data_IF_027525654059
#
_entry.id   IF_027525654059
#
_cell.length_a   1.000
_cell.length_b   1.000
_cell.length_c   1.000
_cell.angle_alpha   90.00
_cell.angle_beta   90.00
_cell.angle_gamma   90.00
#
_symmetry.space_group_name_H-M   'P 1'
#
loop_
_entity.id
_entity.type
_entity.pdbx_description
1 polymer ?
#
# COMPACT_ATOMS: atom_id res chain seq x y z
N UNK A 1 19.38 26.90 -0.64
CA UNK A 1 17.98 26.61 -1.22
C UNK A 1 18.11 26.29 -2.75
N UNK A 2 18.61 27.72 -3.37
CA UNK A 2 18.44 27.64 -5.03
C UNK A 2 19.60 26.50 -5.31
N UNK A 3 20.81 26.27 -5.02
CA UNK A 3 21.80 24.94 -5.43
C UNK A 3 21.05 24.05 -5.69
N UNK A 4 20.46 23.48 -4.25
CA UNK A 4 19.47 22.17 -3.95
C UNK A 4 18.34 21.94 -5.26
N UNK A 5 17.58 23.27 -5.04
CA UNK A 5 16.42 23.37 -6.34
C UNK A 5 16.80 23.11 -7.46
N UNK A 6 18.28 23.74 -7.93
CA UNK A 6 18.68 23.45 -9.39
C UNK A 6 19.33 22.27 -9.49
N UNK A 7 19.67 21.24 -8.65
CA UNK A 7 20.38 19.52 -8.48
C UNK A 7 19.23 18.98 -8.86
N UNK A 8 18.23 19.37 -7.47
CA UNK A 8 16.80 18.52 -8.04
C UNK A 8 16.00 18.44 -9.52
N UNK A 9 16.01 19.70 -9.32
CA UNK A 9 15.44 20.02 -11.37
C UNK A 9 16.19 19.83 -12.07
N UNK A 10 17.08 19.46 -12.03
CA UNK A 10 18.16 18.65 -13.04
C UNK A 10 18.18 17.73 -12.86
N UNK A 11 18.28 16.81 -11.86
CA UNK A 11 18.77 15.17 -11.97
C UNK A 11 17.40 14.77 -11.36
N UNK A 12 16.68 15.16 -10.53
CA UNK A 12 14.68 14.27 -9.90
C UNK A 12 13.87 14.61 -10.34
N UNK A 13 14.06 15.94 -11.39
CA UNK A 13 13.06 16.20 -11.83
C UNK A 13 12.54 15.67 -13.61
N UNK A 14 13.67 15.39 -14.44
CA UNK A 14 13.29 14.35 -15.70
C UNK A 14 13.20 13.03 -15.21
N UNK A 15 13.65 12.38 -13.80
CA UNK A 15 13.26 11.14 -13.49
C UNK A 15 11.82 11.09 -13.05
N UNK A 16 11.32 11.77 -12.05
CA UNK A 16 9.74 11.86 -11.69
C UNK A 16 8.74 12.42 -13.05
N UNK A 17 9.34 13.20 -14.31
CA UNK A 17 8.84 13.20 -15.14
C UNK A 17 8.51 11.79 -16.09
N UNK A 18 9.52 11.34 -15.92
CA UNK A 18 9.75 10.06 -16.67
C UNK A 18 8.69 8.79 -15.90
N UNK A 19 8.86 8.98 -14.68
CA UNK A 19 8.31 7.62 -14.05
C UNK A 19 6.67 8.05 -13.84
N UNK A 20 5.99 9.44 -13.74
CA UNK A 20 4.79 9.87 -14.13
C UNK A 20 4.28 10.06 -15.44
N UNK A 21 5.13 9.96 -16.35
CA UNK A 21 4.46 9.84 -17.88
C UNK A 21 4.69 8.21 -18.45
N UNK A 22 5.31 7.38 -17.46
CA UNK A 22 5.54 6.19 -17.74
C UNK A 22 4.19 5.52 -17.52
N UNK A 23 3.58 4.40 -18.09
CA UNK A 23 2.53 3.84 -18.76
C UNK A 23 2.75 2.24 -17.02
N UNK A 24 3.54 2.49 -17.64
CA UNK A 24 3.54 1.06 -15.98
C UNK A 24 3.47 2.09 -14.91
N UNK A 25 4.30 2.54 -14.42
CA UNK A 25 4.15 3.39 -12.85
C UNK A 25 2.99 3.83 -12.72
N UNK A 26 2.23 4.74 -14.01
CA UNK A 26 0.31 5.09 -14.00
C UNK A 26 -0.15 3.79 -13.84
N UNK A 27 -0.17 3.23 -14.41
CA UNK A 27 -1.42 1.65 -14.06
C UNK A 27 -1.41 0.93 -12.68
N UNK A 28 0.69 0.96 -12.42
CA UNK A 28 0.30 0.23 -11.07
C UNK A 28 -0.21 1.23 -10.19
N UNK A 29 -0.46 2.40 -9.85
CA UNK A 29 -0.71 3.31 -9.20
C UNK A 29 -2.19 3.28 -8.61
N UNK A 30 -2.91 3.38 -10.19
CA UNK A 30 -4.36 2.82 -10.09
C UNK A 30 -4.59 1.72 -10.30
N UNK A 31 -3.84 0.63 -10.27
CA UNK A 31 -4.45 -0.65 -9.83
C UNK A 31 -4.46 -0.68 -8.44
N UNK A 32 -3.42 0.02 -7.56
CA UNK A 32 -3.53 -0.24 -5.71
C UNK A 32 -5.17 0.79 -5.72
N UNK A 33 -5.09 1.78 -6.00
CA UNK A 33 -6.33 2.39 -5.78
C UNK A 33 -7.49 1.93 -6.12
N UNK A 34 -7.70 1.17 -7.41
CA UNK A 34 -8.88 0.30 -7.52
C UNK A 34 -9.02 -0.95 -6.92
N UNK A 35 -8.38 -1.47 -6.03
CA UNK A 35 -8.54 -2.39 -4.81
C UNK A 35 -8.95 -1.92 -3.56
N UNK A 36 -8.83 -0.01 -3.51
CA UNK A 36 -9.57 0.47 -1.76
C UNK A 36 -11.09 0.29 -1.70
N UNK A 37 -12.02 0.02 -2.41
CA UNK A 37 -13.09 -0.64 -2.61
C UNK A 37 -13.27 -2.25 -1.51
N UNK A 38 -12.51 -2.94 -1.87
CA UNK A 38 -12.23 -4.38 -1.86
C UNK A 38 -12.00 -3.93 0.03
N UNK A 39 -10.59 -3.44 0.12
CA UNK A 39 -10.26 -3.44 1.67
C UNK A 39 -10.71 -2.55 2.59
N UNK A 40 -11.91 -1.81 1.84
CA UNK A 40 -12.04 -0.83 2.75
C UNK A 40 -13.39 -1.70 3.23
N UNK A 41 -14.01 -2.45 2.26
CA UNK A 41 -15.24 -3.35 2.68
C UNK A 41 -15.00 -4.47 3.49
N UNK A 42 -13.72 -4.79 3.75
CA UNK A 42 -13.21 -6.09 4.78
C UNK A 42 -13.29 -5.54 5.72
N UNK A 43 -12.29 -4.17 5.88
CA UNK A 43 -12.24 -3.27 6.73
C UNK A 43 -13.16 -3.40 8.08
N UNK A 44 -14.64 -2.74 7.46
CA UNK A 44 -15.38 -2.47 8.44
C UNK A 44 -15.57 -4.07 8.92
N UNK A 45 -15.91 -5.13 8.54
CA UNK A 45 -16.16 -6.55 8.99
C UNK A 45 -15.36 -7.34 10.19
N UNK A 46 -13.58 -6.65 9.62
CA UNK A 46 -12.50 -7.08 10.24
C UNK A 46 -12.40 -6.39 11.56
N UNK A 47 -12.44 -5.19 11.64
CA UNK A 47 -12.88 -3.77 12.78
C UNK A 47 -14.02 -5.16 14.08
N UNK A 48 -15.03 -5.26 13.21
CA UNK A 48 -16.05 -5.96 14.41
C UNK A 48 -15.83 -7.31 14.72
N UNK A 49 -14.94 -8.38 13.86
CA UNK A 49 -14.39 -9.32 13.74
C UNK A 49 -13.08 -8.97 15.16
N UNK A 50 -12.41 -7.96 15.86
CA UNK A 50 -11.64 -7.98 15.81
C UNK A 50 -11.31 -6.69 17.03
N UNK A 51 -12.53 -6.32 17.51
CA UNK A 51 -12.82 -5.60 18.24
C UNK A 51 -12.21 -5.36 19.32
N UNK A 52 -11.36 -4.80 20.01
CA UNK A 52 -10.49 -4.64 21.40
C UNK A 52 -11.53 -4.80 22.69
N UNK A 53 -12.34 -5.31 22.79
CA UNK A 53 -13.62 -5.71 23.81
C UNK A 53 -13.27 -6.58 24.36
N UNK A 54 -12.73 -7.44 25.97
CA UNK A 54 -12.53 -8.79 25.57
C UNK A 54 -14.22 -9.87 25.48
N UNK A 55 -15.00 -8.94 26.30
CA UNK A 55 -16.26 -9.28 26.02
C UNK A 55 -16.66 -10.07 24.66
N UNK A 56 -16.66 -9.23 24.10
CA UNK A 56 -16.78 -9.33 22.32
C UNK A 56 -16.22 -9.94 21.84
N UNK A 57 -14.71 -10.40 22.08
CA UNK A 57 -14.54 -11.42 21.44
C UNK A 57 -14.61 -12.82 21.92
N UNK A 58 -14.53 -13.16 23.68
CA UNK A 58 -15.16 -14.24 24.08
C UNK A 58 -16.82 -14.43 23.32
N UNK A 59 -17.74 -13.70 23.16
CA UNK A 59 -18.95 -13.90 22.15
C UNK A 59 -18.65 -14.33 20.88
N UNK A 60 -17.58 -13.95 20.48
CA UNK A 60 -17.51 -14.08 18.94
C UNK A 60 -16.77 -15.58 19.16
N UNK A 61 -15.82 -15.90 19.75
CA UNK A 61 -15.91 -17.25 19.96
C UNK A 61 -16.71 -18.40 20.66
N UNK A 62 -17.20 -17.60 21.16
CA UNK A 62 -18.10 -19.00 22.13
C UNK A 62 -19.40 -18.85 21.39
N UNK A 63 -19.64 -18.15 20.38
CA UNK A 63 -21.35 -18.04 19.76
C UNK A 63 -20.32 -18.80 17.80
N UNK A 64 -19.03 -19.09 17.74
CA UNK A 64 -18.56 -19.47 16.80
C UNK A 64 -18.26 -18.78 15.45
N UNK A 65 -18.64 -17.37 15.32
CA UNK A 65 -18.64 -16.43 14.59
C UNK A 65 -17.57 -16.10 14.61
N UNK A 66 -16.32 -16.05 14.92
CA UNK A 66 -15.05 -15.76 14.62
C UNK A 66 -14.44 -16.18 13.42
N UNK A 67 -14.46 -17.66 13.27
CA UNK A 67 -14.16 -18.46 11.85
C UNK A 67 -14.74 -17.58 10.73
N UNK A 68 -16.71 -17.15 10.91
CA UNK A 68 -16.76 -16.61 9.54
C UNK A 68 -16.38 -14.92 9.61
N UNK A 69 -15.67 -14.02 11.01
CA UNK A 69 -15.38 -13.19 10.32
C UNK A 69 -13.64 -12.98 9.61
N UNK A 70 -13.18 -14.15 9.82
CA UNK A 70 -12.00 -14.42 9.48
C UNK A 70 -12.01 -15.25 7.66
N UNK A 71 -12.97 -15.54 7.51
CA UNK A 71 -12.96 -16.24 6.12
C UNK A 71 -13.19 -14.65 5.72
N UNK A 72 -13.53 -13.50 5.91
CA UNK A 72 -13.77 -12.18 4.72
C UNK A 72 -12.56 -11.53 4.60
N UNK A 73 -11.08 -12.08 5.47
CA UNK A 73 -9.56 -11.21 4.89
C UNK A 73 -9.41 -12.79 4.12
N UNK A 74 -10.20 -13.87 4.51
CA UNK A 74 -9.56 -14.98 2.82
C UNK A 74 -10.30 -14.95 1.96
N UNK A 75 -11.13 -14.21 1.71
CA UNK A 75 -12.06 -13.91 0.39
C UNK A 75 -12.02 -12.48 -0.01
N UNK A 76 -10.78 -12.07 0.26
CA UNK A 76 -10.36 -10.33 0.20
C UNK A 76 -9.34 -9.98 0.36
N UNK A 77 -8.35 -9.61 1.44
CA UNK A 77 -7.40 -9.03 1.58
C UNK A 77 -5.96 -10.23 0.97
N UNK A 78 -6.25 -11.48 1.36
CA UNK A 78 -5.38 -12.57 1.37
C UNK A 78 -5.75 -12.73 -0.55
N UNK A 79 -6.55 -12.40 -1.18
CA UNK A 79 -6.62 -12.39 -2.49
C UNK A 79 -6.07 -11.27 -2.97
N UNK A 80 -5.69 -9.97 -2.62
CA UNK A 80 -4.99 -9.02 -3.10
C UNK A 80 -4.51 -8.79 -4.20
N UNK A 81 -3.34 -10.04 -4.53
CA UNK A 81 -2.34 -10.35 -5.99
C UNK A 81 -3.44 -10.61 -6.60
N UNK A 82 -4.32 -11.46 -6.89
CA UNK A 82 -5.05 -11.27 -7.69
C UNK A 82 -6.37 -10.27 -8.35
N UNK A 83 -6.47 -9.19 -7.26
CA UNK A 83 -6.73 -8.06 -7.59
C UNK A 83 -6.23 -6.76 -8.35
N UNK A 84 -4.62 -7.21 -8.12
CA UNK A 84 -3.79 -6.37 -8.53
C UNK A 84 -3.64 -7.03 -10.08
N UNK A 85 -3.03 -7.79 -10.14
CA UNK A 85 -2.78 -8.77 -11.35
C UNK A 85 -4.00 -8.34 -12.64
N UNK A 86 -5.27 -8.45 -12.03
CA UNK A 86 -6.82 -7.75 -12.98
C UNK A 86 -6.02 -6.57 -13.35
N UNK A 87 -6.30 -6.07 -12.42
CA UNK A 87 -6.49 -4.34 -12.55
C UNK A 87 -5.74 -3.50 -13.34
N UNK A 88 -4.21 -4.20 -12.89
CA UNK A 88 -3.33 -3.97 -13.68
C UNK A 88 -3.00 -3.69 -15.25
N UNK A 89 -3.65 -5.27 -15.71
CA UNK A 89 -3.54 -5.47 -16.80
C UNK A 89 -4.61 -4.92 -17.71
N UNK A 90 -6.33 -4.56 -16.89
CA UNK A 90 -7.05 -3.98 -17.45
C UNK A 90 -6.77 -2.44 -17.73
N UNK A 91 -6.07 -1.55 -16.54
CA UNK A 91 -6.10 -0.20 -16.96
C UNK A 91 -4.67 -0.38 -18.11
N UNK A 92 -3.94 -0.95 -18.11
CA UNK A 92 -3.06 -0.62 -18.75
C UNK A 92 -3.30 -0.78 -20.48
N UNK A 93 -4.42 -2.13 -20.51
CA UNK A 93 -4.87 -2.36 -21.96
C UNK A 93 -6.52 -1.43 -22.19
N UNK A 94 -6.59 -0.78 -20.65
CA UNK A 94 -7.50 0.78 -21.22
C UNK A 94 -6.81 1.82 -21.65
N UNK A 95 -5.70 2.03 -21.32
CA UNK A 95 -4.51 3.29 -21.32
C UNK A 95 -4.04 3.40 -22.89
N UNK A 96 -4.03 1.62 -23.18
CA UNK A 96 -3.65 1.72 -24.96
C UNK A 96 -5.01 1.80 -25.86
N UNK A 97 -6.10 1.95 -25.47
CA UNK A 97 -7.33 1.92 -26.20
C UNK A 97 -8.10 0.12 -26.75
N UNK A 98 -7.49 -0.34 -25.40
CA UNK A 98 -7.79 -2.09 -26.19
C UNK A 98 -8.62 -2.44 -25.13
N UNK A 99 -9.50 -3.80 -25.65
CA UNK A 99 -10.45 -4.04 -24.63
C UNK A 99 -9.68 -4.89 -23.16
N UNK A 100 -10.15 -3.50 -22.01
CA UNK A 100 -9.45 -3.66 -20.95
C UNK A 100 -9.97 -4.98 -19.99
N UNK A 101 -11.12 -5.42 -20.22
CA UNK A 101 -11.82 -6.87 -19.09
C UNK A 101 -10.77 -8.07 -20.15
N UNK A 102 -11.08 -8.27 -21.43
CA UNK A 102 -10.22 -9.04 -21.68
C UNK A 102 -8.68 -9.28 -21.22
N UNK A 103 -7.73 -8.15 -21.48
CA UNK A 103 -6.67 -8.44 -20.85
C UNK A 103 -6.81 -8.30 -19.09
N UNK A 104 -8.01 -8.08 -18.69
CA UNK A 104 -7.40 -8.07 -16.85
C UNK A 104 -7.91 -9.50 -16.61
N UNK A 105 -8.94 -10.19 -17.18
CA UNK A 105 -9.20 -11.73 -17.00
C UNK A 105 -7.49 -12.87 -17.27
N UNK A 106 -7.17 -12.45 -18.48
CA UNK A 106 -5.78 -13.40 -19.35
C UNK A 106 -5.05 -13.12 -17.99
N UNK A 107 -4.62 -11.60 -17.60
CA UNK A 107 -3.89 -11.84 -16.52
C UNK A 107 -3.78 -12.77 -15.05
N UNK A 108 -5.47 -12.78 -14.87
CA UNK A 108 -5.62 -13.42 -13.64
C UNK A 108 -5.39 -15.22 -14.25
N UNK A 109 -5.66 -15.41 -15.32
CA UNK A 109 -5.67 -16.88 -16.07
C UNK A 109 -4.16 -17.25 -16.01
N UNK A 110 -3.57 -16.30 -16.49
CA UNK A 110 -1.97 -16.57 -16.41
C UNK A 110 -0.96 -16.34 -15.07
N UNK A 111 -1.60 -15.61 -14.19
CA UNK A 111 -1.32 -15.64 -12.95
C UNK A 111 -1.32 -16.75 -11.98
N UNK A 112 -2.56 -17.80 -12.11
CA UNK A 112 -2.61 -19.56 -12.03
C UNK A 112 -1.80 -20.23 -12.50
N UNK A 113 -1.41 -19.92 -13.98
CA UNK A 113 -0.59 -20.69 -14.85
C UNK A 113 0.33 -20.72 -14.09
N UNK A 114 1.01 -19.82 -13.85
CA UNK A 114 2.45 -20.27 -13.01
C UNK A 114 2.65 -20.00 -11.50
N UNK A 115 1.44 -20.18 -10.79
CA UNK A 115 1.60 -21.06 -9.57
C UNK A 115 1.62 -21.96 -9.28
N UNK A 116 2.18 -22.55 -8.31
CA UNK A 116 2.08 -23.80 -7.87
C UNK A 116 0.70 -24.41 -7.39
N UNK A 117 0.58 -25.29 -8.25
CA UNK A 117 -0.96 -25.66 -7.94
C UNK A 117 -1.15 -27.04 -6.88
N UNK A 118 -0.11 -27.67 -6.27
CA UNK A 118 0.14 -28.82 -5.46
C UNK A 118 0.68 -28.47 -4.46
N UNK A 119 0.32 -29.16 -3.68
CA UNK A 119 1.06 -29.11 -1.92
C UNK A 119 0.93 -30.16 -2.02
N UNK A 120 2.22 -30.52 -0.97
CA UNK A 120 2.38 -31.91 -0.06
C UNK A 120 1.73 -31.44 1.21
N UNK A 121 1.11 -32.49 1.35
CA UNK A 121 0.70 -32.35 2.73
C UNK A 121 0.77 -34.05 3.57
N UNK A 122 1.16 -33.85 4.79
CA UNK A 122 1.24 -35.49 5.48
C UNK A 122 0.38 -35.81 5.52
N UNK A 123 0.48 -37.04 5.13
CA UNK A 123 -1.10 -38.48 4.85
C UNK A 123 -1.03 -38.89 6.17
N UNK A 124 -2.51 -38.96 6.89
CA UNK A 124 -2.40 -39.53 8.61
C UNK A 124 -2.59 -40.88 7.45
N UNK A 125 -2.32 -41.89 7.88
CA UNK A 125 -2.79 -43.31 7.42
C UNK A 125 -4.12 -44.22 8.32
N UNK A 126 -4.55 -43.38 9.43
CA UNK A 126 -5.90 -43.60 10.14
C UNK A 126 -6.08 -42.50 10.73
N UNK A 127 -7.26 -42.31 10.57
CA UNK A 127 -8.21 -41.40 12.46
C UNK A 127 -7.30 -42.13 13.45
N UNK A 128 -6.82 -41.00 14.06
CA UNK A 128 -6.14 -41.70 15.28
C UNK A 128 -7.26 -41.51 16.31
N UNK A 129 -7.95 -42.17 16.25
CA UNK A 129 -8.96 -42.31 18.01
C UNK A 129 -8.37 -42.15 19.31
N UNK A 130 -6.97 -42.37 19.50
CA UNK A 130 -6.30 -42.20 20.78
C UNK A 130 -5.28 -41.16 20.23
N UNK A 131 -4.94 -40.62 21.34
CA UNK A 131 -3.72 -40.07 21.28
C UNK A 131 -3.09 -40.94 22.76
N UNK A 132 -2.16 -41.30 22.61
CA UNK A 132 -0.98 -40.97 22.93
C UNK A 132 0.43 -40.95 22.08
N UNK A 133 1.67 -39.80 22.50
CA UNK A 133 2.56 -39.76 21.73
C UNK A 133 3.21 -39.78 20.23
N UNK A 134 3.87 -38.85 19.67
CA UNK A 134 4.61 -38.59 18.27
C UNK A 134 4.19 -39.50 17.22
N UNK A 135 2.56 -38.97 16.95
CA UNK A 135 2.56 -39.38 14.89
C UNK A 135 3.47 -39.02 14.28
N UNK A 136 4.10 -40.14 13.55
CA UNK A 136 5.26 -40.51 12.49
C UNK A 136 4.54 -40.25 11.28
N UNK A 137 4.73 -38.96 10.28
CA UNK A 137 4.32 -38.82 9.21
C UNK A 137 5.02 -39.45 8.57
N UNK A 138 4.46 -40.86 7.67
CA UNK A 138 5.12 -41.80 7.11
C UNK A 138 4.74 -41.90 5.60
N UNK A 139 4.40 -40.87 4.75
CA UNK A 139 4.04 -40.37 3.65
C UNK A 139 3.42 -39.24 3.23
N UNK A 140 3.68 -38.45 2.99
CA UNK A 140 3.62 -36.98 2.21
C UNK A 140 2.49 -37.60 0.39
N UNK A 141 0.79 -36.61 0.81
CA UNK A 141 0.73 -37.11 -0.36
C UNK A 141 0.04 -35.31 -0.86
N UNK A 142 0.35 -35.75 -2.19
CA UNK A 142 0.15 -34.35 -3.00
C UNK A 142 -1.46 -34.07 -3.26
N UNK A 143 -1.97 -32.64 -3.05
CA UNK A 143 -3.15 -32.45 -3.19
C UNK A 143 -2.91 -31.33 -3.89
N UNK A 144 -4.13 -31.06 -5.02
CA UNK A 144 -4.39 -30.08 -5.66
C UNK A 144 -5.29 -28.75 -4.86
N UNK A 145 -4.24 -28.22 -4.89
CA UNK A 145 -4.47 -26.73 -3.89
C UNK A 145 -3.84 -25.68 -4.68
N UNK A 146 -4.69 -23.95 -4.21
CA UNK A 146 -4.35 -23.04 -4.55
C UNK A 146 -3.56 -22.30 -2.75
N UNK A 147 -2.42 -22.05 -3.04
CA UNK A 147 -2.13 -21.66 -1.61
C UNK A 147 -2.59 -19.86 -1.32
N UNK A 148 -2.95 -19.77 -0.32
CA UNK A 148 -2.98 -18.69 0.22
C UNK A 148 -2.24 -17.26 0.27
N UNK A 149 -1.19 -17.94 0.68
CA UNK A 149 0.35 -17.34 0.79
C UNK A 149 0.43 -16.65 -0.64
N UNK A 150 0.55 -17.32 -1.75
CA UNK A 150 0.83 -16.75 -3.39
C UNK A 150 -0.43 -15.67 -3.71
N UNK A 151 -1.33 -15.71 -3.22
CA UNK A 151 -2.45 -14.86 -3.54
C UNK A 151 -2.55 -13.55 -3.07
N UNK A 152 -1.86 -14.04 -1.38
CA UNK A 152 -1.89 -12.68 -0.82
C UNK A 152 -0.73 -11.83 -1.32
N UNK A 153 0.17 -11.16 0.32
CA UNK A 153 1.25 -10.53 0.05
C UNK A 153 2.47 -10.98 -0.84
N UNK A 154 2.83 -12.56 -0.61
CA UNK A 154 3.71 -12.86 -1.09
C UNK A 154 3.60 -12.80 -2.92
N UNK A 155 2.42 -13.06 -2.97
CA UNK A 155 2.52 -13.30 -4.90
C UNK A 155 2.51 -12.09 -5.40
N UNK A 156 2.07 -10.90 -4.47
CA UNK A 156 1.96 -9.37 -4.82
C UNK A 156 3.15 -8.74 -6.20
N UNK A 157 4.50 -9.17 -6.12
CA UNK A 157 4.84 -8.67 -6.49
C UNK A 157 5.01 -9.81 -8.22
N UNK A 158 5.19 -10.88 -8.04
CA UNK A 158 4.42 -11.47 -9.08
C UNK A 158 2.83 -11.52 -10.07
N UNK A 159 2.08 -10.97 -9.26
CA UNK A 159 0.95 -10.30 -9.63
C UNK A 159 1.06 -9.11 -10.59
N UNK A 160 1.76 -8.22 -10.42
CA UNK A 160 2.80 -6.93 -10.46
C UNK A 160 3.52 -7.67 -12.28
N UNK A 161 4.08 -8.61 -12.15
CA UNK A 161 5.12 -8.56 -13.25
C UNK A 161 4.02 -9.61 -14.20
N UNK A 162 3.48 -10.39 -13.99
CA UNK A 162 2.70 -10.91 -14.62
C UNK A 162 1.28 -10.44 -15.53
N UNK A 163 0.75 -9.77 -14.57
CA UNK A 163 -0.07 -8.40 -15.07
C UNK A 163 0.64 -7.23 -15.94
N UNK A 164 1.75 -6.54 -15.56
CA UNK A 164 2.14 -6.00 -17.06
C UNK A 164 2.29 -6.63 -18.10
N UNK A 165 3.24 -8.14 -18.29
CA UNK A 165 3.87 -8.85 -19.28
C UNK A 165 2.72 -8.96 -20.39
N UNK A 166 1.15 -9.56 -19.15
CA UNK A 166 -0.09 -10.15 -20.21
C UNK A 166 -0.36 -9.03 -20.92
N UNK A 167 -0.49 -7.72 -20.09
CA UNK A 167 -1.11 -6.57 -20.65
C UNK A 167 0.07 -6.26 -21.90
N UNK A 168 1.11 -5.96 -22.22
CA UNK A 168 1.87 -5.63 -22.73
C UNK A 168 1.85 -6.79 -23.81
N UNK A 169 1.68 -8.00 -24.12
CA UNK A 169 1.37 -8.78 -24.43
C UNK A 169 0.59 -8.65 -25.28
N UNK A 170 -0.65 -8.29 -24.95
CA UNK A 170 -2.18 -8.54 -25.10
C UNK A 170 -2.20 -7.25 -26.17
N UNK A 171 -1.50 -5.94 -26.20
CA UNK A 171 -1.81 -4.79 -26.32
C UNK A 171 -1.03 -4.80 -27.80
N UNK A 172 0.73 -5.78 -27.91
CA UNK A 172 1.56 -5.79 -29.17
C UNK A 172 0.71 -6.63 -30.05
N UNK A 173 -0.40 -8.04 -29.62
CA UNK A 173 -0.62 -9.17 -30.83
C UNK A 173 -1.57 -8.18 -31.00
N UNK A 174 -2.64 -7.34 -29.92
CA UNK A 174 -3.50 -6.73 -30.82
C UNK A 174 -3.23 -5.54 -32.07
N UNK A 175 -2.26 -4.84 -31.63
CA UNK A 175 -1.40 -3.78 -32.29
C UNK A 175 -0.93 -4.37 -33.70
N UNK A 176 -0.51 -5.76 -33.60
CA UNK A 176 -0.62 -6.73 -35.15
C UNK A 176 -1.20 -7.11 -35.38
N UNK A 177 -2.51 -6.92 -35.10
CA UNK A 177 -3.76 -7.57 -35.48
C UNK A 177 -3.94 -9.07 -35.95
N UNK A 178 -3.26 -9.52 -35.18
CA UNK A 178 -3.22 -11.93 -34.50
C UNK A 178 -4.79 -12.03 -33.76
N UNK A 179 -5.53 -11.42 -34.47
CA UNK A 179 -7.27 -11.87 -33.94
C UNK A 179 -7.60 -12.50 -34.75
N UNK A 180 -8.37 -13.52 -34.81
CA UNK A 180 -9.90 -13.84 -35.45
C UNK A 180 -10.75 -12.89 -35.89
N UNK A 181 -10.63 -12.78 -37.63
CA UNK A 181 -11.58 -11.84 -37.98
C UNK A 181 -12.78 -12.68 -38.31
N UNK A 182 -13.78 -12.11 -37.62
CA UNK A 182 -15.27 -12.93 -38.16
C UNK A 182 -15.98 -11.81 -38.84
N UNK A 183 -16.82 -12.61 -39.72
CA UNK A 183 -17.57 -12.12 -40.53
C UNK A 183 -18.37 -10.73 -40.20
N UNK A 184 -18.80 -9.86 -40.99
CA UNK A 184 -19.45 -9.05 -40.62
C UNK A 184 -21.35 -9.44 -39.98
N UNK A 185 -21.71 -10.79 -40.55
CA UNK A 185 -22.96 -11.28 -40.12
C UNK A 185 -22.80 -11.82 -38.90
N UNK A 186 -21.43 -11.70 -38.10
CA UNK A 186 -21.67 -12.48 -36.83
C UNK A 186 -21.88 -10.73 -35.80
N UNK A 187 -22.80 -11.29 -35.00
CA UNK A 187 -22.91 -10.24 -33.67
C UNK A 187 -22.18 -9.56 -33.09
N UNK A 188 -21.74 -8.33 -32.86
CA UNK A 188 -20.47 -8.04 -32.21
C UNK A 188 -19.85 -8.20 -31.13
N UNK A 189 -20.72 -8.87 -30.14
CA UNK A 189 -20.52 -9.65 -28.73
C UNK A 189 -19.79 -10.98 -28.83
N UNK A 190 -20.51 -11.05 -29.83
CA UNK A 190 -19.72 -13.03 -30.04
C UNK A 190 -18.65 -12.42 -31.03
N UNK A 191 -18.18 -12.05 -31.83
CA UNK A 191 -17.16 -11.31 -32.72
C UNK A 191 -16.34 -10.67 -31.23
N UNK A 192 -16.73 -9.96 -30.48
CA UNK A 192 -15.94 -9.57 -29.34
C UNK A 192 -15.08 -10.29 -28.40
N UNK A 193 -16.00 -11.62 -28.18
CA UNK A 193 -15.62 -12.46 -27.08
C UNK A 193 -14.54 -13.25 -27.84
N UNK A 194 -14.83 -13.62 -29.34
CA UNK A 194 -13.67 -14.76 -30.03
C UNK A 194 -12.91 -14.50 -30.19
N UNK A 195 -12.55 -13.31 -30.76
CA UNK A 195 -11.40 -12.00 -31.07
C UNK A 195 -10.11 -12.44 -30.68
N UNK A 196 -10.15 -12.42 -29.29
CA UNK A 196 -9.14 -12.88 -28.22
C UNK A 196 -8.57 -14.01 -28.00
N UNK A 197 -9.31 -15.49 -28.59
CA UNK A 197 -8.89 -15.99 -28.22
C UNK A 197 -7.51 -16.73 -29.08
N UNK A 198 -7.08 -16.30 -29.86
CA UNK A 198 -5.31 -16.74 -30.20
C UNK A 198 -4.77 -16.10 -29.55
N UNK A 199 -5.07 -14.91 -29.16
CA UNK A 199 -4.36 -13.99 -28.43
C UNK A 199 -3.75 -14.85 -26.74
N UNK A 200 -5.36 -15.21 -26.14
CA UNK A 200 -5.30 -15.92 -24.98
C UNK A 200 -4.08 -17.25 -25.13
N UNK A 201 -4.36 -18.20 -26.44
CA UNK A 201 -3.29 -19.35 -26.55
C UNK A 201 -1.63 -18.89 -27.04
N UNK A 202 -1.73 -17.81 -27.45
CA UNK A 202 -0.10 -16.93 -27.41
C UNK A 202 0.34 -16.83 -26.08
N UNK A 203 -0.54 -15.96 -25.42
CA UNK A 203 -0.31 -15.73 -23.90
C UNK A 203 -0.14 -16.49 -22.90
N UNK A 204 -0.80 -17.86 -22.84
CA UNK A 204 -1.16 -18.71 -22.18
C UNK A 204 0.00 -19.88 -22.17
N UNK A 205 0.46 -19.80 -23.52
CA UNK A 205 1.62 -20.69 -24.00
C UNK A 205 3.22 -20.28 -23.53
N UNK A 206 3.14 -18.79 -23.61
CA UNK A 206 4.50 -18.48 -22.84
C UNK A 206 4.77 -18.14 -21.28
N UNK A 207 3.21 -18.27 -20.81
CA UNK A 207 2.95 -18.15 -18.91
C UNK A 207 3.59 -19.81 -18.72
N UNK A 208 2.91 -20.71 -19.58
CA UNK A 208 3.29 -21.87 -19.37
C UNK A 208 4.36 -22.25 -19.34
N UNK A 209 5.34 -21.70 -20.64
CA UNK A 209 7.22 -21.87 -20.83
C UNK A 209 7.49 -21.14 -19.73
N UNK A 210 7.07 -20.00 -19.21
CA UNK A 210 8.04 -19.33 -18.28
C UNK A 210 7.65 -20.70 -16.68
N UNK A 211 6.76 -20.81 -16.88
CA UNK A 211 6.62 -22.05 -15.38
C UNK A 211 7.01 -23.05 -15.64
N UNK A 212 7.30 -24.03 -17.07
CA UNK A 212 8.17 -24.98 -17.14
C UNK A 212 9.81 -24.19 -16.68
N UNK A 213 10.28 -23.51 -17.71
CA UNK A 213 11.77 -23.27 -17.37
C UNK A 213 12.17 -23.05 -15.71
N UNK A 214 11.18 -22.32 -15.00
CA UNK A 214 11.41 -22.26 -13.70
C UNK A 214 11.30 -23.66 -13.05
N UNK A 215 10.52 -24.58 -13.26
CA UNK A 215 10.45 -25.81 -12.88
C UNK A 215 11.70 -26.75 -12.61
N UNK A 216 12.96 -26.12 -13.50
CA UNK A 216 14.37 -26.96 -13.91
C UNK A 216 14.82 -26.20 -12.99
N UNK A 217 14.96 -25.31 -12.42
CA UNK A 217 15.52 -24.29 -11.83
C UNK A 217 15.55 -24.55 -10.21
N UNK A 218 17.07 -24.25 -9.36
CA UNK A 218 16.57 -24.54 -8.12
C UNK A 218 15.34 -23.82 -7.45
N UNK A 219 15.19 -22.79 -7.58
CA UNK A 219 13.60 -21.93 -7.26
C UNK A 219 11.94 -22.57 -7.56
N UNK A 220 12.21 -23.79 -8.35
CA UNK A 220 11.07 -24.43 -8.60
C UNK A 220 9.85 -23.69 -9.45
N UNK A 221 9.81 -22.33 -8.82
CA UNK A 221 8.46 -21.28 -9.25
C UNK A 221 9.29 -20.08 -9.51
N UNK A 222 8.58 -19.19 -10.03
CA UNK A 222 8.86 -17.35 -10.33
C UNK A 222 8.37 -16.80 -8.98
N UNK A 223 7.40 -17.72 -7.99
CA UNK A 223 7.29 -17.08 -6.66
C UNK A 223 8.04 -17.13 -6.02
N UNK A 224 8.78 -18.63 -5.96
CA UNK A 224 10.00 -18.80 -5.10
C UNK A 224 11.30 -17.86 -5.28
N UNK A 225 11.27 -17.57 -6.64
CA UNK A 225 12.37 -16.90 -7.73
C UNK A 225 12.50 -14.99 -6.96
N UNK A 226 11.13 -14.99 -7.36
CA UNK A 226 10.64 -13.38 -6.95
C UNK A 226 10.94 -12.75 -5.74
N UNK A 227 10.65 -13.80 -4.92
CA UNK A 227 10.47 -13.81 -3.25
C UNK A 227 11.88 -13.63 -3.06
N UNK A 228 12.69 -14.65 -3.47
CA UNK A 228 14.44 -14.90 -2.80
C UNK A 228 14.76 -13.60 -3.09
N UNK A 229 14.71 -13.10 -4.31
CA UNK A 229 15.68 -12.59 -5.27
C UNK A 229 15.26 -10.91 -5.07
N UNK A 230 14.41 -10.93 -5.06
CA UNK A 230 13.59 -9.11 -5.01
C UNK A 230 12.39 -8.98 -3.65
N UNK A 231 11.33 -9.65 -3.68
CA UNK A 231 11.15 -9.37 -1.98
C UNK A 231 11.37 -9.65 -0.64
N UNK A 232 12.36 -10.20 -0.59
CA UNK A 232 13.11 -10.76 0.39
C UNK A 232 14.13 -9.44 0.70
N UNK A 233 15.04 -9.26 0.02
CA UNK A 233 15.57 -8.09 0.30
C UNK A 233 15.10 -6.87 0.32
N UNK A 234 13.75 -6.60 -0.50
CA UNK A 234 12.98 -5.17 -0.21
C UNK A 234 13.06 -5.28 1.12
N UNK A 235 11.87 -6.65 1.96
CA UNK A 235 11.33 -6.27 2.58
C UNK A 235 12.61 -6.53 4.08
N UNK A 236 13.47 -6.90 3.93
CA UNK A 236 14.73 -6.40 4.87
C UNK A 236 14.78 -4.79 5.20
N UNK A 237 15.18 -4.35 3.73
CA UNK A 237 15.36 -2.61 3.47
C UNK A 237 13.91 -2.14 4.05
N UNK A 238 13.06 -2.79 4.31
CA UNK A 238 11.89 -1.65 4.52
C UNK A 238 11.90 -2.47 6.17
N UNK A 239 11.86 -3.56 6.89
CA UNK A 239 12.18 -3.58 7.97
C UNK A 239 12.63 -2.40 8.81
N UNK A 240 13.04 -2.02 8.72
CA UNK A 240 14.61 -0.99 9.43
C UNK A 240 13.51 0.53 9.08
N UNK A 241 13.36 0.60 10.45
CA UNK A 241 13.08 1.74 10.79
C UNK A 241 13.76 2.91 10.37
N UNK A 242 15.27 2.95 10.24
CA UNK A 242 15.78 4.13 9.43
C UNK A 242 15.22 4.09 7.70
N UNK A 243 15.42 2.91 7.06
CA UNK A 243 15.20 3.30 5.79
C UNK A 243 13.68 3.78 5.71
N UNK A 244 12.63 2.85 6.59
CA UNK A 244 11.13 4.12 6.55
C UNK A 244 11.27 5.46 6.77
N UNK A 245 11.87 6.18 7.71
CA UNK A 245 12.53 7.40 7.67
C UNK A 245 12.70 7.94 6.78
N UNK A 246 14.18 7.88 6.10
CA UNK A 246 14.59 7.86 4.92
C UNK A 246 13.63 7.89 3.79
N UNK A 247 12.90 6.80 3.42
CA UNK A 247 11.96 6.82 2.86
C UNK A 247 10.92 8.30 2.44
N UNK A 248 10.40 7.74 3.62
CA UNK A 248 9.78 9.32 3.65
C UNK A 248 9.68 10.51 3.86
N UNK A 249 11.51 10.98 4.62
CA UNK A 249 11.81 12.01 4.10
C UNK A 249 11.79 12.30 2.63
N UNK A 250 12.29 11.83 1.88
CA UNK A 250 12.65 11.92 0.58
C UNK A 250 11.73 12.17 -0.33
N UNK A 251 10.12 11.04 0.18
CA UNK A 251 8.93 11.35 -0.49
C UNK A 251 8.45 13.19 -0.26
N UNK A 252 8.68 13.37 1.16
CA UNK A 252 8.30 14.98 1.55
C UNK A 252 9.20 15.83 0.72
N UNK A 253 10.98 15.64 0.66
CA UNK A 253 11.46 16.13 -0.68
C UNK A 253 11.05 16.81 -1.62
N UNK A 254 10.75 15.38 -2.15
CA UNK A 254 10.36 15.75 -3.54
C UNK A 254 8.77 16.36 -3.89
N UNK A 255 7.88 16.40 -3.01
CA UNK A 255 6.72 16.89 -2.46
C UNK A 255 6.97 18.11 -2.28
N UNK A 256 7.82 18.93 -1.59
CA UNK A 256 8.37 20.17 -1.41
C UNK A 256 8.50 20.85 -2.64
N UNK A 257 9.57 19.70 -3.48
CA UNK A 257 9.79 20.05 -5.02
C UNK A 257 8.20 20.22 -6.17
N UNK A 258 7.44 19.91 -6.09
CA UNK A 258 6.17 19.62 -6.35
C UNK A 258 6.33 18.53 -7.36
N UNK A 259 7.03 17.74 -6.73
CA UNK A 259 7.03 16.46 -7.34
C UNK A 259 5.78 15.35 -6.35
N UNK A 260 5.11 15.01 -7.33
CA UNK A 260 4.00 14.08 -6.50
C UNK A 260 4.67 13.00 -5.61
N UNK A 261 4.73 12.37 -4.49
CA UNK A 261 5.37 11.39 -3.97
C UNK A 261 4.83 9.82 -4.29
N UNK A 262 3.61 9.45 -5.08
CA UNK A 262 2.87 8.43 -6.03
C UNK A 262 4.08 7.87 -6.86
N UNK A 263 5.37 8.70 -6.97
CA UNK A 263 6.25 8.24 -7.82
C UNK A 263 7.31 7.55 -6.37
N UNK A 264 7.47 7.74 -5.24
CA UNK A 264 8.06 6.60 -4.00
C UNK A 264 7.09 5.80 -3.75
N UNK A 265 5.99 6.05 -3.90
CA UNK A 265 4.87 5.34 -3.16
C UNK A 265 4.41 3.64 -4.28
N UNK A 266 4.36 4.21 -5.69
CA UNK A 266 4.29 2.95 -6.79
C UNK A 266 5.49 1.98 -6.49
N UNK A 267 6.63 2.32 -5.95
CA UNK A 267 7.43 1.46 -5.90
C UNK A 267 7.44 0.77 -4.48
N UNK A 268 7.37 1.40 -3.45
CA UNK A 268 7.60 0.96 -2.30
C UNK A 268 6.19 0.45 -1.32
N UNK A 269 4.76 1.11 -1.51
CA UNK A 269 3.67 0.15 -1.23
C UNK A 269 3.41 -1.00 -1.82
N UNK A 270 3.72 -1.64 -2.73
CA UNK A 270 3.49 -3.69 -2.81
C UNK A 270 4.64 -4.00 -1.71
N UNK A 271 5.44 -3.50 -1.21
CA UNK A 271 6.50 -3.78 -0.08
C UNK A 271 5.92 -4.10 1.29
N UNK A 272 5.62 -3.05 1.50
CA UNK A 272 5.04 -2.39 2.66
C UNK A 272 3.65 -2.90 3.25
N UNK A 273 3.09 -3.17 1.81
CA UNK A 273 1.41 -4.25 2.05
C UNK A 273 2.07 -5.77 2.08
N UNK A 274 3.00 -6.23 1.28
CA UNK A 274 3.25 -7.51 1.73
C UNK A 274 3.92 -7.78 3.44
N UNK A 275 4.90 -6.66 3.78
CA UNK A 275 4.86 -6.43 5.14
C UNK A 275 3.79 -6.38 5.59
N UNK A 276 2.50 -5.68 6.10
CA UNK A 276 1.32 -5.90 6.54
C UNK A 276 0.98 -6.96 6.37
N UNK A 277 1.01 -7.90 5.61
CA UNK A 277 0.09 -8.95 5.39
C UNK A 277 1.08 -10.42 6.10
N UNK A 278 1.92 -10.01 6.38
CA UNK A 278 3.05 -10.44 6.83
C UNK A 278 3.30 -10.70 8.88
N UNK A 279 2.70 -9.07 8.66
CA UNK A 279 2.39 -8.93 10.36
C UNK A 279 1.03 -9.70 10.97
N UNK A 280 -0.07 -9.70 9.72
CA UNK A 280 -1.58 -10.16 9.56
C UNK A 280 -1.68 -11.66 9.90
N UNK A 281 -0.72 -12.23 8.68
CA UNK A 281 -0.77 -13.95 8.94
C UNK A 281 0.08 -14.09 10.54
N UNK A 282 1.11 -13.50 11.12
CA UNK A 282 1.89 -13.99 12.26
C UNK A 282 0.99 -13.64 13.40
N UNK A 283 -0.01 -12.22 12.82
CA UNK A 283 -0.86 -12.04 14.09
C UNK A 283 -1.73 -13.04 14.65
N UNK A 284 -2.40 -13.76 13.37
CA UNK A 284 -3.12 -14.91 13.48
C UNK A 284 -2.89 -16.02 14.01
N UNK A 285 -1.36 -16.08 13.39
CA UNK A 285 -0.28 -17.74 13.90
C UNK A 285 -0.39 -17.25 15.50
N UNK A 286 -0.05 -16.60 16.24
CA UNK A 286 0.06 -15.98 17.56
C UNK A 286 1.51 -15.78 17.87
N UNK A 287 2.01 -15.80 16.32
CA UNK A 287 3.65 -15.33 15.95
C UNK A 287 3.87 -13.55 16.54
N UNK A 288 5.14 -13.33 16.99
CA UNK A 288 5.15 -12.13 17.16
C UNK A 288 5.45 -11.24 15.44
N UNK A 289 5.00 -9.89 15.59
CA UNK A 289 4.88 -9.41 14.16
C UNK A 289 6.18 -9.00 13.51
N UNK A 290 6.47 -9.50 12.59
CA UNK A 290 8.38 -9.35 12.20
C UNK A 290 8.22 -8.05 11.75
N UNK A 291 6.80 -7.01 11.30
CA UNK A 291 7.46 -5.71 10.50
C UNK A 291 7.14 -4.85 11.71
N UNK A 292 6.58 -4.96 13.17
CA UNK A 292 6.02 -4.11 13.85
C UNK A 292 6.11 -2.47 13.96
N UNK A 293 7.41 -2.22 14.44
CA UNK A 293 8.39 -1.19 14.85
C UNK A 293 8.40 -0.55 13.04
N UNK A 294 8.64 -0.88 11.66
CA UNK A 294 8.73 -0.56 10.74
C UNK A 294 7.03 0.22 10.20
N UNK A 295 6.75 -0.83 10.34
CA UNK A 295 4.84 -0.04 10.67
C UNK A 295 4.60 0.72 10.84
N UNK A 296 4.51 1.03 12.17
CA UNK A 296 4.39 1.87 13.19
C UNK A 296 5.02 3.32 12.57
N UNK A 297 6.57 2.96 12.60
CA UNK A 297 7.61 4.29 12.28
C UNK A 297 6.22 4.42 10.47
N UNK A 298 5.93 3.54 9.79
CA UNK A 298 5.45 4.16 8.39
C UNK A 298 4.42 4.69 8.50
N UNK A 299 3.45 4.33 9.52
CA UNK A 299 2.33 5.26 9.79
C UNK A 299 2.68 6.84 10.19
N UNK A 300 3.21 6.77 11.16
CA UNK A 300 3.74 8.27 11.37
C UNK A 300 4.32 9.14 10.80
N UNK A 301 5.40 8.61 9.43
CA UNK A 301 6.11 9.08 8.85
C UNK A 301 5.24 9.57 7.58
N UNK A 302 4.29 8.74 7.60
CA UNK A 302 3.75 9.07 6.16
C UNK A 302 2.56 9.61 6.24
N UNK A 303 1.65 9.22 5.02
CA UNK A 303 0.39 9.91 5.05
C UNK A 303 -0.76 9.78 6.45
N UNK A 304 -0.40 9.03 7.64
CA UNK A 304 -1.39 8.80 8.49
C UNK A 304 -1.60 10.02 9.68
N UNK A 305 -0.50 11.05 9.25
CA UNK A 305 -0.59 11.70 10.21
C UNK A 305 -0.31 14.05 9.78
N UNK A 306 -1.39 13.97 9.27
CA UNK A 306 -2.13 14.89 8.55
C UNK A 306 -1.95 14.98 7.19
N UNK A 307 -1.34 14.10 6.53
CA UNK A 307 -1.44 14.05 4.79
C UNK A 307 -0.14 14.26 4.53
N UNK A 308 0.04 14.30 3.37
CA UNK A 308 2.03 14.28 2.88
C UNK A 308 2.58 15.55 3.55
N UNK A 309 3.71 15.35 4.01
CA UNK A 309 4.32 16.28 4.73
C UNK A 309 3.85 16.54 6.47
N UNK A 310 3.15 15.50 7.13
CA UNK A 310 3.49 15.39 8.26
C UNK A 310 2.30 16.67 9.06
N UNK A 311 1.25 16.76 8.79
CA UNK A 311 1.07 18.60 8.55
C UNK A 311 0.08 19.05 9.47
N UNK A 312 -0.24 17.89 10.22
CA UNK A 312 -1.12 18.18 11.91
C UNK A 312 -0.55 19.38 13.00
N UNK A 313 0.84 19.26 12.85
CA UNK A 313 1.40 20.26 13.52
C UNK A 313 1.37 22.23 13.12
N UNK A 314 1.27 21.83 11.68
CA UNK A 314 0.52 22.79 10.81
C UNK A 314 -0.62 23.37 11.33
N UNK A 315 -1.66 22.44 11.19
CA UNK A 315 -3.09 22.89 11.43
C UNK A 315 -2.98 23.24 12.67
N UNK A 316 -2.09 22.80 13.94
CA UNK A 316 -2.84 22.82 15.23
C UNK A 316 -2.06 24.35 15.42
N UNK A 317 -0.91 24.92 14.47
CA UNK A 317 -0.14 25.82 14.86
C UNK A 317 -1.22 27.18 14.07
N UNK A 318 -1.90 27.17 13.15
CA UNK A 318 -2.85 28.18 12.81
C UNK A 318 -4.17 28.96 13.57
N UNK A 319 -4.43 27.49 14.57
CA UNK A 319 -5.03 28.08 15.56
C UNK A 319 -4.66 29.54 16.28
N UNK A 320 -2.87 29.78 16.50
CA UNK A 320 -2.72 30.97 16.58
C UNK A 320 -2.21 31.66 15.71
N UNK A 321 -3.14 32.08 14.56
CA UNK A 321 -3.38 32.69 13.50
C UNK A 321 -3.57 34.40 13.47
N UNK A 322 -2.70 35.34 13.05
CA UNK A 322 -2.85 36.59 13.55
C UNK A 322 -3.68 37.30 12.23
N UNK A 323 -3.08 36.55 11.17
CA UNK A 323 -3.83 37.10 9.73
C UNK A 323 -5.05 36.29 8.87
N UNK A 324 -5.53 37.39 9.02
CA UNK A 324 -7.03 36.67 8.42
C UNK A 324 -6.88 35.52 7.71
N UNK A 325 -5.98 35.88 6.75
CA UNK A 325 -5.76 34.72 5.69
C UNK A 325 -5.94 33.29 5.76
N UNK A 326 -4.65 33.16 7.11
CA UNK A 326 -4.69 31.71 7.68
C UNK A 326 -5.82 31.60 8.61
N UNK A 327 -6.42 32.48 9.37
CA UNK A 327 -7.41 31.84 10.03
C UNK A 327 -8.50 31.49 9.11
N UNK A 328 -8.72 32.05 7.96
CA UNK A 328 -10.14 31.74 6.80
C UNK A 328 -9.61 30.26 6.05
N UNK A 329 -8.44 30.54 6.06
CA UNK A 329 -7.06 28.79 5.57
C UNK A 329 -7.69 27.61 6.60
N UNK A 330 -7.73 28.08 7.94
CA UNK A 330 -8.23 27.20 8.89
C UNK A 330 -9.57 26.44 8.84
N UNK A 331 -10.62 27.63 8.51
CA UNK A 331 -11.36 26.97 8.84
C UNK A 331 -11.89 25.88 7.71
N UNK A 332 -11.30 26.37 6.36
CA UNK A 332 -11.90 25.44 4.70
C UNK A 332 -10.63 24.67 5.04
N UNK A 333 -9.85 24.02 5.71
CA UNK A 333 -8.72 23.45 5.56
C UNK A 333 -8.39 22.51 6.65
N UNK A 334 -8.94 22.85 7.56
CA UNK A 334 -8.55 22.02 8.99
C UNK A 334 -9.87 21.01 8.93
N UNK A 335 -10.82 21.26 8.69
CA UNK A 335 -11.63 20.07 8.73
C UNK A 335 -11.21 18.53 8.07
N UNK A 336 -11.33 18.72 6.67
CA UNK A 336 -10.26 17.47 5.95
C UNK A 336 -9.02 17.16 6.59
N UNK A 337 -8.31 18.17 6.93
CA UNK A 337 -7.02 17.65 7.52
C UNK A 337 -7.02 16.78 8.89
N UNK A 338 -8.03 16.36 10.10
CA UNK A 338 -8.23 15.91 10.54
C UNK A 338 -8.69 13.64 10.02
N UNK A 339 -8.69 14.46 8.68
CA UNK A 339 -8.95 13.02 7.73
C UNK A 339 -8.06 12.82 7.17
N UNK A 340 -6.98 13.40 7.45
CA UNK A 340 -5.14 13.13 6.63
C UNK A 340 -5.21 13.83 5.13
N UNK A 341 -6.80 14.33 4.82
CA UNK A 341 -6.28 15.34 3.41
C UNK A 341 -6.31 16.51 3.76
N UNK A 342 -4.84 16.59 2.99
CA UNK A 342 -4.52 18.12 3.52
C UNK A 342 -4.23 19.02 1.98
N UNK A 343 -4.66 18.14 1.07
CA UNK A 343 -4.33 18.96 -0.44
C UNK A 343 -4.94 21.18 0.25
N UNK A 344 -6.21 21.39 0.31
CA UNK A 344 -6.33 22.72 0.79
C UNK A 344 -5.58 23.06 1.57
N UNK A 345 -4.95 22.58 2.24
CA UNK A 345 -3.95 23.21 3.31
C UNK A 345 -2.76 23.27 2.02
N UNK A 346 -1.96 22.63 1.53
CA UNK A 346 -0.99 22.30 1.04
C UNK A 346 -1.02 23.55 0.00
N UNK A 347 -2.32 24.03 -0.64
CA UNK A 347 -1.89 24.85 -1.99
C UNK A 347 -2.52 25.81 -1.22
N UNK A 348 -3.07 26.30 -0.23
CA UNK A 348 -4.04 27.41 0.60
C UNK A 348 -2.59 28.37 1.46
N UNK A 349 -1.51 27.19 1.80
CA UNK A 349 -0.52 27.73 2.53
C UNK A 349 0.65 28.35 1.61
N UNK A 350 0.46 27.76 0.39
CA UNK A 350 1.56 27.15 -0.95
C UNK A 350 2.87 26.73 -0.09
N UNK A 351 2.70 25.45 0.58
CA UNK A 351 4.05 24.72 1.50
C UNK A 351 4.86 24.50 0.17
N UNK A 352 4.71 23.93 -1.20
CA UNK A 352 5.57 24.08 -2.09
C UNK A 352 6.58 24.80 -2.48
N UNK A 353 7.70 25.01 -2.50
CA UNK A 353 8.68 25.88 -3.04
C UNK A 353 9.05 27.19 -2.03
N UNK A 354 8.05 26.93 -0.88
CA UNK A 354 8.36 28.23 -0.03
C UNK A 354 9.11 27.41 0.66
N UNK A 355 9.98 28.71 1.20
CA UNK A 355 11.42 28.52 1.92
C UNK A 355 11.07 28.29 3.38
N UNK A 356 10.20 28.65 3.69
CA UNK A 356 9.66 28.95 5.04
C UNK A 356 9.13 27.72 5.36
N UNK A 357 8.39 26.58 4.56
CA UNK A 357 8.17 25.70 5.00
C UNK A 357 8.78 24.22 4.88
N UNK A 358 10.24 24.48 4.24
CA UNK A 358 11.45 23.54 3.95
C UNK A 358 11.42 22.55 4.64
N UNK A 359 12.23 23.23 5.87
CA UNK A 359 12.43 22.51 6.82
C UNK A 359 11.78 21.84 7.86
N UNK A 360 10.21 22.45 8.28
CA UNK A 360 9.36 21.25 8.98
C UNK A 360 9.07 20.42 8.06
N UNK A 361 9.03 20.57 6.92
CA UNK A 361 8.44 19.28 6.06
C UNK A 361 9.76 18.08 5.83
N UNK A 362 10.88 18.47 5.83
CA UNK A 362 11.92 17.25 5.72
C UNK A 362 12.52 16.91 7.37
N UNK A 363 12.11 17.72 8.24
CA UNK A 363 12.48 17.29 9.49
C UNK A 363 11.46 16.60 10.04
N UNK A 364 9.77 16.89 9.48
CA UNK A 364 9.16 15.94 10.46
C UNK A 364 9.34 14.42 10.39
N UNK A 365 9.30 14.38 9.31
CA UNK A 365 9.47 11.86 9.53
C UNK A 365 10.86 11.89 10.31
N UNK A 366 11.74 12.81 10.28
CA UNK A 366 13.28 12.21 11.00
C UNK A 366 13.14 12.32 12.33
N UNK A 367 12.40 13.20 12.97
CA UNK A 367 11.92 13.84 14.85
C UNK A 367 10.73 12.96 14.82
N UNK A 368 9.48 12.48 14.15
CA UNK A 368 9.18 11.94 14.74
C UNK A 368 8.76 10.31 14.71
N UNK A 369 9.74 9.92 13.11
CA UNK A 369 9.83 8.60 13.34
C UNK A 369 10.83 7.93 14.16
N UNK A 370 12.16 8.72 14.18
CA UNK A 370 13.01 8.85 14.92
C UNK A 370 12.45 8.69 16.93
N UNK A 371 11.81 9.22 17.32
CA UNK A 371 11.14 9.48 18.52
C UNK A 371 9.97 7.93 18.59
N UNK A 372 8.98 7.94 17.32
CA UNK A 372 8.38 6.79 17.37
C UNK A 372 9.32 5.69 17.48
N UNK A 373 10.22 5.08 16.65
CA UNK A 373 11.28 4.08 17.13
C UNK A 373 11.51 4.20 18.46
N UNK A 374 11.75 5.10 19.26
CA UNK A 374 12.71 5.22 20.79
C UNK A 374 11.12 4.80 21.36
N UNK A 375 10.16 5.11 21.06
CA UNK A 375 9.19 5.07 22.28
C UNK A 375 8.90 3.41 22.13
N UNK A 376 8.41 2.92 20.57
CA UNK A 376 8.39 1.85 19.98
C UNK A 376 9.32 0.62 21.49
N UNK A 377 10.52 0.83 21.31
CA UNK A 377 11.38 0.04 22.31
C UNK A 377 11.10 0.74 24.00
N UNK A 378 11.06 1.88 24.33
CA UNK A 378 10.48 2.47 25.70
C UNK A 378 9.34 1.40 26.41
N UNK A 379 8.37 1.37 25.43
CA UNK A 379 7.18 1.35 26.14
C UNK A 379 7.02 -0.58 25.84
N UNK A 380 8.42 -0.96 25.45
CA UNK A 380 7.94 -2.18 24.57
C UNK A 380 6.63 -2.59 24.33
N UNK A 381 6.30 -1.84 23.13
CA UNK A 381 5.46 -2.10 22.25
C UNK A 381 4.77 -2.62 21.50
N UNK A 382 4.31 -4.17 21.70
CA UNK A 382 4.47 -5.54 21.13
C UNK A 382 2.94 -5.66 20.67
N UNK A 383 2.08 -5.22 21.30
CA UNK A 383 0.59 -4.74 21.32
C UNK A 383 -0.54 -4.12 20.44
N UNK A 384 0.02 -5.16 19.30
CA UNK A 384 -0.55 -4.02 17.75
C UNK A 384 -0.96 -5.31 16.97
N UNK A 385 -2.69 -4.36 16.81
CA UNK A 385 -3.55 -5.63 15.90
C UNK A 385 -3.35 -5.25 14.57
N UNK A 386 -2.58 -5.73 13.57
CA UNK A 386 -2.62 -5.63 12.03
C UNK A 386 -4.28 -5.81 11.50
N UNK A 387 -4.78 -6.65 12.20
CA UNK A 387 -6.35 -7.16 11.41
C UNK A 387 -7.25 -6.00 11.59
N UNK A 388 -6.87 -5.04 12.25
CA UNK A 388 -7.79 -4.04 12.66
C UNK A 388 -7.24 -2.71 11.12
N UNK A 389 -7.66 -3.11 10.03
CA UNK A 389 -7.17 -2.25 9.04
C UNK A 389 -8.54 -1.27 8.80
N UNK A 390 -8.08 0.39 8.76
CA UNK A 390 -8.97 1.21 8.53
C UNK A 390 -8.27 2.28 7.32
N UNK A 391 -9.15 2.67 6.46
CA UNK A 391 -8.67 3.92 5.45
C UNK A 391 -6.95 4.89 5.84
N UNK A 392 -6.89 5.16 5.45
CA UNK A 392 -5.52 5.99 5.24
C UNK A 392 -6.14 7.45 5.98
N UNK A 393 -7.44 7.81 5.48
CA UNK A 393 -8.09 9.08 5.85
C UNK A 393 -9.03 8.83 7.01
N UNK A 394 -8.62 7.76 7.63
CA UNK A 394 -9.24 7.53 9.50
C UNK A 394 -8.40 8.48 10.59
N UNK A 395 -8.88 9.70 11.26
CA UNK A 395 -7.92 9.91 12.01
C UNK A 395 -6.99 9.33 13.08
N UNK A 396 -6.09 9.64 12.74
CA UNK A 396 -4.69 9.14 13.89
C UNK A 396 -5.10 8.67 15.01
N UNK A 397 -5.72 9.29 15.79
CA UNK A 397 -5.60 8.76 17.07
C UNK A 397 -7.18 7.79 17.52
N UNK A 398 -7.70 7.51 16.35
CA UNK A 398 -8.64 6.47 16.36
C UNK A 398 -8.13 5.02 15.69
N UNK A 399 -7.38 5.24 14.61
CA UNK A 399 -6.57 4.04 14.05
C UNK A 399 -5.51 4.08 15.29
N UNK A 400 -5.13 4.71 15.56
CA UNK A 400 -4.04 4.23 16.89
C UNK A 400 -4.34 3.91 18.00
N UNK A 401 -5.48 4.39 18.55
CA UNK A 401 -6.03 3.14 19.67
C UNK A 401 -6.96 2.06 19.66
N UNK A 402 -7.58 1.85 18.84
CA UNK A 402 -7.86 0.57 17.75
C UNK A 402 -7.15 -0.59 17.77
N UNK A 403 -5.70 -0.23 17.07
CA UNK A 403 -5.17 -0.97 16.77
C UNK A 403 -3.61 -1.31 17.44
N UNK A 404 -3.57 -0.13 18.85
CA UNK A 404 -2.36 -0.47 20.08
C UNK A 404 -2.61 -0.20 21.14
N UNK A 405 -3.86 0.10 21.67
CA UNK A 405 -4.29 1.16 22.58
C UNK A 405 -3.72 1.71 23.47
N UNK A 406 -3.53 2.43 24.13
CA UNK A 406 -3.28 3.54 25.60
C UNK A 406 -1.25 3.64 24.90
N UNK A 407 -0.45 2.55 24.51
CA UNK A 407 0.88 3.14 24.14
C UNK A 407 0.85 3.46 22.89
N UNK A 408 0.14 2.71 21.77
CA UNK A 408 0.29 3.54 20.63
C UNK A 408 -0.11 5.55 20.96
N UNK A 409 -1.54 5.48 21.88
CA UNK A 409 -1.70 6.61 21.76
C UNK A 409 -0.76 7.68 22.79
N UNK A 410 0.07 7.17 23.29
CA UNK A 410 1.31 7.69 23.77
C UNK A 410 2.51 8.02 22.73
N UNK A 411 2.62 7.34 21.46
CA UNK A 411 3.39 7.33 20.44
C UNK A 411 2.77 8.46 19.91
N UNK A 412 1.09 8.32 19.20
CA UNK A 412 0.67 9.81 19.13
C UNK A 412 0.77 11.05 19.26
N UNK A 413 0.43 11.53 20.87
CA UNK A 413 0.69 12.51 21.33
C UNK A 413 1.93 13.01 21.45
N UNK A 414 2.94 12.08 21.64
CA UNK A 414 4.20 12.77 21.88
C UNK A 414 4.75 13.34 20.40
N UNK A 415 4.24 12.21 18.75
CA UNK A 415 4.44 12.44 17.69
C UNK A 415 3.98 13.81 17.54
N UNK A 416 2.70 14.24 17.73
CA UNK A 416 2.30 15.70 17.43
C UNK A 416 2.46 16.37 18.59
N UNK A 417 2.99 16.49 19.55
CA UNK A 417 3.61 17.67 20.12
C UNK A 417 5.15 17.99 19.79
N UNK A 418 5.82 16.87 18.90
CA UNK A 418 7.26 17.31 18.00
C UNK A 418 6.61 17.90 17.50
N UNK A 419 6.10 17.39 16.32
CA UNK A 419 5.26 18.25 15.22
C UNK A 419 4.75 19.71 15.31
N UNK A 420 4.14 19.90 16.20
CA UNK A 420 3.57 21.19 16.50
C UNK A 420 4.57 22.13 16.83
N UNK A 421 5.36 21.49 17.62
CA UNK A 421 6.69 22.16 18.79
C UNK A 421 7.67 22.89 16.90
N UNK A 422 7.44 21.78 16.32
CA UNK A 422 8.67 21.90 15.23
C UNK A 422 7.84 22.71 13.92
N UNK A 423 6.65 22.79 13.32
CA UNK A 423 5.85 23.48 13.03
C UNK A 423 5.38 24.98 13.57
N UNK A 424 5.24 25.65 14.26
CA UNK A 424 5.15 26.41 15.56
C UNK A 424 6.22 27.70 15.13
N UNK A 425 7.30 27.54 14.89
CA UNK A 425 7.85 28.83 14.55
C UNK A 425 7.71 29.10 13.41
N UNK A 426 7.80 28.26 12.00
CA UNK A 426 7.95 28.19 10.83
C UNK A 426 6.83 29.31 10.63
N UNK A 427 5.70 28.73 10.74
CA UNK A 427 4.39 29.45 10.72
C UNK A 427 4.18 31.05 11.03
N UNK A 428 4.78 30.79 12.34
CA UNK A 428 4.84 32.51 12.77
C UNK A 428 5.13 33.05 11.87
N UNK A 429 6.68 32.80 11.24
CA UNK A 429 6.75 33.95 10.08
C UNK A 429 6.27 33.94 8.98
N UNK A 430 5.44 32.78 8.86
CA UNK A 430 4.25 32.61 7.58
C UNK A 430 3.34 33.93 7.63
N UNK A 431 2.70 33.49 9.41
CA UNK A 431 1.62 34.56 9.57
C UNK A 431 2.31 36.27 9.61
N UNK A 432 3.21 35.99 10.52
CA UNK A 432 3.97 37.88 10.52
C UNK A 432 4.27 38.35 9.28
N UNK A 433 4.09 37.36 7.84
CA UNK A 433 4.09 37.72 6.55
C UNK A 433 2.84 38.41 5.95
N UNK A 434 2.13 37.49 6.11
CA UNK A 434 0.90 37.62 5.75
C UNK A 434 0.17 39.03 6.57
N UNK A 435 0.55 39.15 7.75
CA UNK A 435 -0.32 40.08 8.21
C UNK A 435 0.42 41.30 7.80
N UNK A 436 1.66 41.34 7.65
CA UNK A 436 2.25 42.62 7.05
C UNK A 436 1.68 42.85 5.57
N UNK A 437 1.40 41.58 4.60
CA UNK A 437 0.99 42.11 3.22
C UNK A 437 -0.69 42.51 3.48
N UNK A 438 -0.83 42.18 4.24
CA UNK A 438 -2.52 42.49 4.47
C UNK A 438 -3.15 43.81 4.84
N UNK A 439 -1.66 44.24 5.48
CA UNK A 439 -2.22 45.76 6.39
C UNK A 439 -1.69 46.75 4.84
N UNK A 440 -0.39 46.55 4.32
CA UNK A 440 -0.11 47.16 2.95
C UNK A 440 -1.38 47.20 2.05
N UNK A 441 -2.49 45.90 1.77
CA UNK A 441 -3.10 45.89 1.19
C UNK A 441 -4.31 46.92 1.42
N UNK A 442 -4.47 47.56 2.93
CA UNK A 442 -5.28 48.11 3.44
C UNK A 442 -5.30 49.80 3.12
N UNK A 443 -3.62 49.97 2.77
CA UNK A 443 -3.16 51.26 2.63
C UNK A 443 -3.60 51.92 1.10
N UNK A 444 -3.85 51.18 0.55
CA UNK A 444 -3.70 51.22 -0.97
C UNK A 444 -5.16 51.47 -1.79
#
# INVERSE_FOLDING_TARGET
MKKLEDFLGKYIGPIANWMNQNKFFSALSEAFMRVTPVTLGAAFLMILGNFPIPAWINFLENSGLKPHFDAVLGGTINLISIFVAFNFAYIYAKNEKYNPLSAGLLAIASFFIVMPQRLEVPALEKAVTEFPGSATITEMQSVEAYQSLYTGGTGLLVAILVGFLTAKMYCYLNEKNITIKMPDSVPTNVSKSLSPAILSGIIFTVFFVIRVAFSYTPFESIFTFVFALIQAPLQSITASPIAIIAIFTIANLLWFFGIHPNMIYGVVMPVLMANSLANMNAYRDGLPLPYLTAMVVAFVCGNGFGGQGSTYGLVLSMFTAKSERYRQLLKLAGPPSIFNVNEPLVFGTPLMLNPVFFLPMILSPILMGGATWLLVNILNFTELNPLISLPWTTPAPILMGLQGGWKYLVIFAVSLVINFVLWLPFFRVADKQAVKEEQEAKIV
#
